data_IF_359845765158
#
_entry.id   IF_359845765158
#
_cell.length_a   1.000
_cell.length_b   1.000
_cell.length_c   1.000
_cell.angle_alpha   90.00
_cell.angle_beta   90.00
_cell.angle_gamma   90.00
#
_symmetry.space_group_name_H-M   'P 1'
#
loop_
_entity.id
_entity.type
_entity.pdbx_description
1 polymer ?
#
# COMPACT_ATOMS: atom_id res chain seq x y z
N UNK A 1 6.09 16.73 3.32
CA UNK A 1 5.05 17.92 3.31
C UNK A 1 3.96 18.09 2.31
N UNK A 2 3.96 17.33 1.00
CA UNK A 2 2.43 17.96 0.36
C UNK A 2 1.42 16.68 0.86
N UNK A 3 1.79 15.53 0.87
CA UNK A 3 0.81 14.51 1.60
C UNK A 3 -0.04 14.48 2.96
N UNK A 4 0.93 15.39 4.07
CA UNK A 4 0.53 15.75 5.11
C UNK A 4 -0.08 17.03 5.33
N UNK A 5 0.26 17.61 4.28
CA UNK A 5 -0.77 19.21 4.29
C UNK A 5 -2.28 18.75 3.41
N UNK A 6 -2.39 17.87 2.69
CA UNK A 6 -3.50 17.40 2.42
C UNK A 6 -4.45 16.90 2.97
N UNK A 7 -3.64 15.71 4.04
CA UNK A 7 -4.33 15.32 5.17
C UNK A 7 -5.08 16.59 5.98
N UNK A 8 -4.50 17.36 6.57
CA UNK A 8 -5.02 18.52 6.93
C UNK A 8 -6.91 19.06 6.69
N UNK A 9 -7.12 18.92 4.90
CA UNK A 9 -8.11 19.48 4.46
C UNK A 9 -9.25 18.57 3.74
N UNK A 10 -8.32 16.97 3.54
CA UNK A 10 -9.00 16.04 2.93
C UNK A 10 -9.09 14.62 3.55
N UNK A 11 -9.98 14.15 3.45
CA UNK A 11 -10.94 12.92 4.08
C UNK A 11 -9.16 11.71 3.57
N UNK A 12 -9.20 11.02 4.00
CA UNK A 12 -7.34 10.32 3.61
C UNK A 12 -7.68 9.57 2.71
N UNK A 13 -8.67 8.78 1.94
CA UNK A 13 -9.50 8.03 0.89
C UNK A 13 -9.57 9.23 -0.12
N UNK A 14 -8.89 10.37 0.17
CA UNK A 14 -8.88 11.17 -1.45
C UNK A 14 -7.81 12.11 -1.99
N UNK A 15 -6.93 11.46 -0.33
CA UNK A 15 -5.20 11.85 -1.01
C UNK A 15 -4.36 10.69 -1.70
N UNK A 16 -3.94 11.30 -2.65
CA UNK A 16 -3.65 10.55 -3.59
C UNK A 16 -2.22 9.59 -2.82
N UNK A 17 -2.23 8.87 -3.16
CA UNK A 17 -0.99 7.03 -2.64
C UNK A 17 0.47 7.78 -3.51
N UNK A 18 0.26 8.38 -4.30
CA UNK A 18 1.92 8.90 -5.15
C UNK A 18 1.60 10.41 -5.79
N UNK A 19 2.89 11.07 -5.27
CA UNK A 19 2.99 12.46 -5.81
C UNK A 19 4.26 11.99 -7.03
N UNK A 20 4.03 12.54 -7.83
CA UNK A 20 4.74 12.99 -9.23
C UNK A 20 5.42 14.28 -9.42
N UNK A 21 6.66 14.60 -9.34
CA UNK A 21 7.23 16.22 -10.04
C UNK A 21 7.23 15.65 -11.62
N UNK A 22 6.13 16.70 -12.08
CA UNK A 22 6.91 16.85 -13.45
C UNK A 22 7.12 18.63 -14.49
N UNK A 23 8.13 18.30 -14.76
CA UNK A 23 8.88 20.05 -14.85
C UNK A 23 7.81 20.57 -16.01
N UNK A 24 7.02 20.03 -16.48
CA UNK A 24 5.92 20.07 -18.07
C UNK A 24 4.69 19.17 -17.72
N UNK A 25 3.49 19.67 -17.64
CA UNK A 25 2.27 18.81 -18.31
C UNK A 25 2.76 18.81 -19.67
N UNK A 26 2.57 17.44 -19.69
CA UNK A 26 1.80 17.17 -21.19
C UNK A 26 0.46 17.82 -21.99
N UNK A 27 0.51 18.38 -23.10
CA UNK A 27 -0.09 18.87 -23.80
C UNK A 27 -0.47 18.11 -24.97
N UNK A 28 -1.97 18.31 -25.45
CA UNK A 28 -1.77 17.98 -26.80
C UNK A 28 -2.01 19.31 -27.78
N UNK A 29 -1.66 18.72 -29.42
CA UNK A 29 -1.92 19.98 -30.05
C UNK A 29 -3.01 20.99 -29.81
N UNK A 30 -4.08 20.80 -29.25
CA UNK A 30 -4.97 22.10 -28.77
C UNK A 30 -5.15 22.55 -27.21
N UNK A 31 -3.55 22.26 -26.65
CA UNK A 31 -3.15 23.00 -25.72
C UNK A 31 -4.23 22.37 -24.67
N UNK A 32 -4.71 21.11 -24.55
CA UNK A 32 -5.47 20.47 -23.21
C UNK A 32 -4.19 19.05 -22.97
N UNK A 33 -4.54 19.01 -21.66
CA UNK A 33 -4.37 18.56 -20.78
C UNK A 33 -4.06 16.23 -21.66
N UNK A 34 -2.92 16.17 -22.32
CA UNK A 34 -2.93 14.97 -22.81
C UNK A 34 -2.45 13.50 -21.27
N UNK A 35 -3.28 13.30 -20.98
CA UNK A 35 -3.47 12.30 -19.71
C UNK A 35 -2.75 11.15 -20.10
N UNK A 36 -2.83 10.48 -21.31
CA UNK A 36 -2.18 9.77 -21.94
C UNK A 36 -0.66 9.31 -21.82
N UNK A 37 -0.53 10.76 -22.14
CA UNK A 37 1.19 11.22 -22.32
C UNK A 37 1.46 11.48 -20.72
N UNK A 38 0.86 11.36 -19.81
CA UNK A 38 1.73 11.03 -18.75
C UNK A 38 2.50 9.81 -18.04
N UNK A 39 3.14 10.08 -17.61
CA UNK A 39 4.60 9.05 -17.73
C UNK A 39 3.80 8.38 -16.35
N UNK A 40 3.96 7.13 -16.31
CA UNK A 40 3.38 5.98 -15.56
C UNK A 40 4.61 6.11 -13.95
N UNK A 41 3.68 6.04 -13.26
CA UNK A 41 4.58 6.37 -11.87
C UNK A 41 5.14 5.02 -12.12
N UNK A 42 6.46 5.31 -11.86
CA UNK A 42 7.76 4.36 -11.38
C UNK A 42 7.48 3.76 -10.19
N UNK A 43 7.51 2.81 -9.79
CA UNK A 43 7.14 1.55 -8.56
C UNK A 43 8.08 1.39 -7.81
N UNK A 44 7.63 2.89 -6.79
CA UNK A 44 8.11 3.11 -5.65
C UNK A 44 10.00 2.42 -5.24
N UNK A 45 10.93 2.84 -5.51
CA UNK A 45 12.14 2.25 -5.57
C UNK A 45 13.52 3.10 -5.14
N UNK A 46 12.49 3.96 -4.07
CA UNK A 46 13.77 4.99 -3.32
C UNK A 46 13.85 4.54 -1.80
N UNK A 47 12.57 3.16 -1.50
CA UNK A 47 13.06 2.46 -0.13
C UNK A 47 13.99 1.47 -0.03
N UNK A 48 14.87 1.35 0.60
CA UNK A 48 15.80 0.44 0.22
C UNK A 48 15.02 -0.87 0.96
N UNK A 49 14.84 -1.68 0.24
CA UNK A 49 14.35 -3.65 0.48
C UNK A 49 14.59 -3.58 1.82
N UNK A 50 14.05 -4.01 2.84
CA UNK A 50 14.34 -4.94 3.47
C UNK A 50 13.47 -6.16 3.82
N UNK A 51 13.71 -7.25 4.10
CA UNK A 51 13.45 -8.35 3.96
C UNK A 51 12.29 -8.56 4.90
N UNK A 52 11.21 -9.26 5.18
CA UNK A 52 10.21 -9.60 5.77
C UNK A 52 10.46 -10.40 7.06
N UNK A 53 10.66 -10.28 8.65
CA UNK A 53 11.13 -10.92 9.62
C UNK A 53 10.06 -11.79 10.00
N UNK A 54 10.12 -12.60 10.45
CA UNK A 54 9.43 -13.80 10.91
C UNK A 54 8.07 -14.45 10.26
N UNK A 55 7.46 -15.30 10.71
CA UNK A 55 6.46 -15.80 10.37
C UNK A 55 5.20 -15.15 10.00
N UNK A 56 4.99 -14.03 10.72
CA UNK A 56 3.99 -13.30 9.84
C UNK A 56 3.94 -12.18 8.76
N UNK A 57 5.01 -11.89 8.82
CA UNK A 57 5.76 -10.76 7.99
C UNK A 57 6.04 -11.20 6.73
N UNK A 58 6.76 -12.42 6.36
CA UNK A 58 6.81 -13.84 5.89
C UNK A 58 5.47 -14.27 5.08
N UNK A 59 4.12 -14.91 5.70
CA UNK A 59 3.17 -14.68 5.28
C UNK A 59 2.27 -13.79 4.23
N UNK A 60 2.23 -12.34 5.08
CA UNK A 60 1.93 -11.40 5.26
C UNK A 60 2.31 -11.34 3.50
N UNK A 61 3.43 -11.02 3.40
CA UNK A 61 4.23 -10.78 2.19
C UNK A 61 3.72 -11.68 0.94
N UNK A 62 3.96 -12.57 0.64
CA UNK A 62 3.65 -13.75 0.13
C UNK A 62 2.02 -13.50 -0.31
N UNK A 63 1.27 -13.16 0.56
CA UNK A 63 -0.25 -13.06 0.02
C UNK A 63 -0.45 -11.57 -0.58
N UNK A 64 0.49 -10.58 0.05
CA UNK A 64 0.56 -9.03 -0.61
C UNK A 64 1.22 -9.27 -2.23
N UNK A 65 2.50 -10.48 -2.44
CA UNK A 65 2.71 -10.30 -3.82
C UNK A 65 1.83 -10.80 -4.73
N UNK A 66 1.15 -11.83 -4.43
CA UNK A 66 -0.37 -12.76 -5.33
C UNK A 66 -1.43 -11.64 -5.04
N UNK A 67 -1.63 -10.90 -4.50
CA UNK A 67 -3.04 -9.93 -4.63
C UNK A 67 -2.28 -8.43 -5.50
N UNK A 68 -1.33 -7.91 -5.87
CA UNK A 68 -0.51 -7.11 -6.29
C UNK A 68 -0.06 -7.29 -7.35
N UNK A 69 0.28 -8.84 -8.13
CA UNK A 69 1.19 -9.36 -8.63
C UNK A 69 2.66 -8.37 -8.89
N UNK A 70 3.17 -8.72 -7.31
CA UNK A 70 4.52 -7.71 -7.42
C UNK A 70 4.98 -9.21 -7.21
N UNK A 71 6.31 -9.03 -7.37
CA UNK A 71 7.54 -10.28 -7.29
C UNK A 71 8.20 -10.09 -5.77
N UNK A 72 7.68 -9.01 -5.31
CA UNK A 72 8.48 -8.94 -3.89
C UNK A 72 7.87 -7.64 -3.25
N UNK A 73 7.55 -7.92 -2.36
CA UNK A 73 7.48 -7.00 -0.92
C UNK A 73 8.42 -6.75 0.51
N UNK A 74 8.63 -6.03 0.62
CA UNK A 74 9.90 -5.35 1.20
C UNK A 74 8.92 -5.31 3.02
N UNK A 75 9.24 -5.58 4.18
CA UNK A 75 8.64 -5.09 5.23
C UNK A 75 8.37 -3.46 5.39
N UNK A 76 8.77 -2.46 5.07
CA UNK A 76 8.41 -0.86 5.10
C UNK A 76 8.04 -0.92 3.80
N UNK A 77 7.06 -1.46 2.94
CA UNK A 77 6.07 -1.22 1.83
C UNK A 77 4.68 -1.30 2.53
N UNK A 78 4.30 0.23 1.59
CA UNK A 78 2.84 0.30 1.95
C UNK A 78 2.41 -0.22 1.24
N UNK A 79 1.08 -1.52 1.43
CA UNK A 79 -0.18 -1.89 0.61
C UNK A 79 -0.46 -0.64 -0.24
N UNK A 80 -0.97 0.00 0.52
CA UNK A 80 -1.86 1.16 -0.81
C UNK A 80 -1.07 2.10 -1.46
N UNK A 81 0.18 2.11 -1.53
CA UNK A 81 1.14 2.92 -2.22
C UNK A 81 1.66 1.88 -3.68
N UNK A 82 2.12 0.72 -3.13
CA UNK A 82 2.02 -0.67 -4.12
C UNK A 82 0.70 -0.88 -4.91
N UNK A 83 -0.14 -0.06 -4.95
CA UNK A 83 -1.93 -0.32 -5.74
C UNK A 83 -2.48 -1.22 -4.82
N UNK A 84 -2.64 -1.59 -3.98
CA UNK A 84 -3.96 -2.19 -2.75
C UNK A 84 -4.62 -0.63 -2.59
N UNK A 85 -5.88 -1.68 -2.25
CA UNK A 85 -7.42 -0.75 -2.51
C UNK A 85 -8.43 -1.54 -1.35
N UNK A 86 -9.20 -1.10 -1.24
CA UNK A 86 -10.23 -2.00 -0.20
C UNK A 86 -11.08 -2.95 -1.02
N UNK A 87 -11.55 -3.22 -1.71
CA UNK A 87 -11.36 -4.74 -2.31
C UNK A 87 -10.43 -5.63 -1.88
N UNK A 88 -9.16 -5.45 -2.41
CA UNK A 88 -7.84 -6.29 -1.68
C UNK A 88 -7.78 -6.46 -0.23
N UNK A 89 -7.87 -5.01 0.39
CA UNK A 89 -7.49 -5.35 1.77
C UNK A 89 -8.74 -5.99 2.09
N UNK A 90 -10.02 -6.33 1.99
CA UNK A 90 -10.84 -7.31 2.53
C UNK A 90 -10.53 -8.83 1.75
N UNK A 91 -9.98 -8.54 0.91
CA UNK A 91 -9.94 -9.97 0.37
C UNK A 91 -8.45 -10.80 1.24
N UNK A 92 -7.73 -9.57 1.25
CA UNK A 92 -6.56 -9.87 2.30
C UNK A 92 -6.69 -10.68 3.64
N UNK A 93 -7.30 -9.79 4.25
CA UNK A 93 -8.42 -9.62 5.62
C UNK A 93 -8.96 -11.38 5.71
N UNK A 94 -9.81 -11.44 4.83
CA UNK A 94 -10.44 -13.06 4.73
C UNK A 94 -9.50 -14.19 4.53
N UNK A 95 -8.30 -13.89 3.85
CA UNK A 95 -7.09 -14.96 3.65
C UNK A 95 -6.85 -15.18 4.97
N UNK A 96 -6.29 -14.02 5.33
CA UNK A 96 -5.30 -14.30 6.90
C UNK A 96 -6.19 -14.88 7.97
N UNK A 97 -7.49 -14.80 7.66
CA UNK A 97 -8.68 -15.49 8.89
C UNK A 97 -8.76 -17.03 8.35
N UNK A 98 -8.63 -17.13 7.18
CA UNK A 98 -8.43 -19.05 6.94
C UNK A 98 -7.20 -19.69 7.28
N UNK A 99 -6.00 -18.73 7.34
CA UNK A 99 -5.03 -19.13 8.25
C UNK A 99 -5.27 -18.80 9.70
N UNK A 100 -5.89 -18.78 10.32
CA UNK A 100 -6.21 -18.21 11.47
C UNK A 100 -5.73 -17.31 12.67
N UNK A 101 -5.75 -16.18 11.29
CA UNK A 101 -4.78 -14.88 12.02
C UNK A 101 -5.70 -13.79 11.96
N UNK A 102 -6.12 -13.09 13.28
CA UNK A 102 -6.68 -12.13 13.25
C UNK A 102 -6.45 -11.30 12.34
N UNK A 103 -7.28 -10.30 11.94
CA UNK A 103 -7.07 -9.39 11.02
C UNK A 103 -8.33 -8.62 10.61
N UNK A 104 -7.96 -7.06 10.98
CA UNK A 104 -8.79 -6.09 10.41
C UNK A 104 -8.46 -4.77 9.67
N UNK A 105 -9.12 -5.24 8.93
CA UNK A 105 -9.17 -3.90 8.03
C UNK A 105 -9.08 -2.39 8.09
N UNK A 106 -9.19 -2.15 8.81
CA UNK A 106 -9.31 -0.77 9.51
C UNK A 106 -7.50 -0.93 10.08
N UNK A 107 -7.59 -1.98 10.51
CA UNK A 107 -6.09 -1.95 11.22
C UNK A 107 -4.62 -1.85 9.92
N UNK A 108 -5.31 -2.11 9.39
CA UNK A 108 -4.44 -2.12 7.80
C UNK A 108 -4.40 -0.57 7.16
N UNK A 109 -5.56 -0.06 7.29
CA UNK A 109 -5.36 1.33 7.07
C UNK A 109 -4.51 2.96 8.04
N UNK A 110 -5.04 2.09 9.50
CA UNK A 110 -3.89 2.95 10.69
C UNK A 110 -2.27 2.38 10.71
N UNK A 111 -1.78 1.41 9.75
CA UNK A 111 -0.87 0.60 10.05
C UNK A 111 -0.51 0.04 8.53
N UNK A 112 -0.68 1.03 7.34
CA UNK A 112 -0.45 0.19 6.00
C UNK A 112 0.84 -0.47 5.93
N UNK A 113 2.24 -0.64 6.74
CA UNK A 113 3.09 -0.97 6.26
C UNK A 113 3.20 -2.54 6.55
N UNK A 114 3.56 -3.71 5.89
CA UNK A 114 4.03 -4.81 5.89
C UNK A 114 4.13 -4.86 7.47
N UNK A 115 5.08 -4.49 7.81
CA UNK A 115 5.61 -4.74 9.50
C UNK A 115 4.38 -3.77 10.34
N UNK A 116 4.46 -3.26 10.18
CA UNK A 116 2.81 -2.44 10.92
C UNK A 116 1.91 -3.45 11.68
N UNK A 117 1.50 -3.78 10.18
CA UNK A 117 0.13 -4.59 10.08
C UNK A 117 0.20 -5.77 10.76
N UNK A 118 1.70 -6.66 10.43
CA UNK A 118 1.90 -8.04 10.98
C UNK A 118 2.08 -7.66 12.52
N UNK A 119 2.74 -6.82 13.09
CA UNK A 119 2.66 -6.19 14.76
C UNK A 119 1.45 -6.28 15.56
N UNK A 120 0.57 -5.75 14.56
CA UNK A 120 -0.85 -5.57 15.03
C UNK A 120 -1.68 -7.02 15.54
N UNK A 121 -1.88 -7.76 13.68
CA UNK A 121 -2.29 -9.49 14.12
C UNK A 121 -1.33 -10.10 14.89
N UNK A 122 -0.08 -10.19 15.22
CA UNK A 122 0.43 -10.69 16.18
C UNK A 122 -0.04 -10.76 17.60
N UNK A 123 -0.15 -9.25 18.05
CA UNK A 123 -1.03 -8.71 19.05
C UNK A 123 -2.66 -9.18 19.46
N UNK A 124 -3.49 -9.17 18.70
CA UNK A 124 -4.08 -10.11 18.82
C UNK A 124 -4.38 -11.64 18.76
N UNK A 125 -3.04 -12.16 18.46
CA UNK A 125 -3.12 -13.56 19.14
C UNK A 125 -2.84 -14.42 20.83
N UNK A 126 -3.25 -13.24 21.11
CA UNK A 126 -2.40 -13.29 22.58
C UNK A 126 -3.71 -13.96 23.27
N UNK A 127 -5.38 -13.82 22.99
CA UNK A 127 -6.87 -14.10 23.57
C UNK A 127 -6.91 -15.30 22.75
N UNK A 128 -6.61 -16.45 23.15
CA UNK A 128 -7.33 -17.66 23.15
C UNK A 128 -6.39 -18.29 24.47
#
# INVERSE_FOLDING_TARGET
ALRAALLAHLPEFMVPALFMHLDALPLSPNGKLDRKALPEPDAIQDRPYEAPQGETETLLAALWCELLGLERVGRHDNFFELGGHSLLAVTLTSRLREQGLEADVRALFDQPTLAGYAAITDSMEIVL
#
